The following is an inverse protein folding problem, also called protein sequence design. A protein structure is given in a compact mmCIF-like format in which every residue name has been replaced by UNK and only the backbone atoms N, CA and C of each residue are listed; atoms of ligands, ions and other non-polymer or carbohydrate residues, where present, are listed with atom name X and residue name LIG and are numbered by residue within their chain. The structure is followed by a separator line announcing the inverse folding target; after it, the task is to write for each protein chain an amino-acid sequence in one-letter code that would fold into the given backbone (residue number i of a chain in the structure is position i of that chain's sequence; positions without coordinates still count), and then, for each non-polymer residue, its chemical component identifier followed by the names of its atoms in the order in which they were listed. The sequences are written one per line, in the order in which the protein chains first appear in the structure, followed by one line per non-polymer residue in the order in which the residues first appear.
data_IF_975251212822
#
_entry.id   IF_975251212822
#
_cell.length_a   1.000
_cell.length_b   1.000
_cell.length_c   1.000
_cell.angle_alpha   90.00
_cell.angle_beta   90.00
_cell.angle_gamma   90.00
#
_symmetry.space_group_name_H-M   'P 1'
#
loop_
_entity.id
_entity.type
_entity.pdbx_description
1 polymer ?
#
# COMPACT_ATOMS: atom_id res chain seq x y z
N UNK A 1 15.52 14.02 -12.38
CA UNK A 1 14.64 12.65 -12.25
C UNK A 1 13.54 12.69 -12.96
N UNK A 2 13.22 12.39 -14.26
CA UNK A 2 11.74 12.22 -14.83
C UNK A 2 11.07 11.57 -14.52
N UNK A 3 9.95 12.06 -14.28
CA UNK A 3 8.61 11.64 -13.40
C UNK A 3 7.93 10.51 -14.33
N UNK A 4 8.26 9.31 -14.26
CA UNK A 4 7.60 8.31 -15.08
C UNK A 4 5.94 7.81 -14.45
N UNK A 5 5.85 8.68 -13.55
CA UNK A 5 4.12 8.16 -12.96
C UNK A 5 3.76 8.33 -13.96
N UNK A 6 2.67 7.34 -14.14
CA UNK A 6 1.25 7.14 -14.85
C UNK A 6 0.34 8.10 -14.45
N UNK A 7 -0.23 9.23 -15.14
CA UNK A 7 -1.59 9.89 -13.93
C UNK A 7 -2.34 8.98 -14.22
N UNK A 8 -3.29 9.43 -12.33
CA UNK A 8 -3.99 8.36 -12.32
C UNK A 8 -5.37 8.59 -12.69
N UNK A 9 -6.16 7.84 -14.29
CA UNK A 9 -7.74 8.16 -14.31
C UNK A 9 -8.36 8.36 -13.84
N UNK A 10 -9.01 8.10 -12.84
CA UNK A 10 -9.60 8.44 -11.96
C UNK A 10 -9.69 10.08 -11.39
N UNK A 11 -11.28 11.07 -11.67
CA UNK A 11 -10.86 12.29 -11.16
C UNK A 11 -10.56 12.31 -9.76
N UNK A 12 -10.05 13.43 -8.75
CA UNK A 12 -9.72 13.23 -7.22
C UNK A 12 -10.81 13.19 -6.48
N UNK A 13 -12.34 13.35 -7.17
CA UNK A 13 -13.26 12.96 -6.04
C UNK A 13 -13.82 11.24 -6.07
N UNK A 14 -13.32 11.20 -7.40
CA UNK A 14 -13.66 9.31 -7.35
C UNK A 14 -12.65 8.77 -6.16
N UNK A 15 -11.39 9.62 -6.53
CA UNK A 15 -9.91 8.92 -5.55
C UNK A 15 -10.09 9.05 -4.37
N UNK A 16 -10.78 10.28 -3.99
CA UNK A 16 -10.91 10.84 -2.32
C UNK A 16 -12.09 9.71 -1.28
N UNK A 17 -13.10 9.26 -2.36
CA UNK A 17 -14.06 8.20 -2.15
C UNK A 17 -13.38 6.96 -1.99
N UNK A 18 -12.31 6.36 -2.73
CA UNK A 18 -11.95 4.83 -2.73
C UNK A 18 -10.61 4.78 -1.79
N UNK A 19 -9.96 6.39 -1.49
CA UNK A 19 -8.53 6.34 -0.71
C UNK A 19 -9.78 6.34 0.95
N UNK A 20 -10.85 6.87 1.03
CA UNK A 20 -11.44 6.65 1.94
C UNK A 20 -11.87 5.45 2.55
N UNK A 21 -12.67 4.69 1.63
CA UNK A 21 -12.78 3.44 1.54
C UNK A 21 -11.49 2.15 2.03
N UNK A 22 -10.50 2.53 1.01
CA UNK A 22 -9.12 1.80 1.50
C UNK A 22 -8.76 2.11 2.81
N UNK A 23 -8.30 2.95 3.38
CA UNK A 23 -7.72 3.35 4.39
C UNK A 23 -8.73 2.94 5.55
N UNK A 24 -10.56 2.46 5.27
CA UNK A 24 -11.58 2.32 6.37
C UNK A 24 -10.96 0.80 6.52
N UNK A 25 -10.54 0.06 6.03
CA UNK A 25 -10.40 -1.52 5.75
C UNK A 25 -9.70 -2.03 7.50
N UNK A 26 -10.15 -2.72 7.81
CA UNK A 26 -9.68 -3.60 9.56
C UNK A 26 -8.37 -3.94 9.06
N UNK A 27 -8.26 -4.86 8.08
CA UNK A 27 -6.71 -5.23 7.35
C UNK A 27 -5.77 -4.55 7.65
N UNK A 28 -5.96 -3.00 6.74
CA UNK A 28 -5.12 -1.44 6.24
C UNK A 28 -4.56 -1.20 8.20
N UNK A 29 -5.87 -1.26 8.98
CA UNK A 29 -5.55 -0.85 10.46
C UNK A 29 -4.81 -2.29 11.16
N UNK A 30 -5.32 -2.77 10.66
CA UNK A 30 -4.76 -3.72 11.72
C UNK A 30 -2.56 -4.15 11.56
N UNK A 31 -2.41 -3.66 10.30
CA UNK A 31 -0.89 -3.58 9.92
C UNK A 31 -0.60 -2.19 10.55
N UNK A 32 -1.63 -1.46 10.79
CA UNK A 32 -0.79 -0.31 10.57
C UNK A 32 -0.48 0.85 9.93
N UNK A 33 -1.04 0.02 8.56
CA UNK A 33 -0.81 1.22 7.35
C UNK A 33 -1.66 2.43 7.01
N UNK A 34 -1.12 3.19 6.34
CA UNK A 34 -1.97 4.41 6.04
C UNK A 34 -1.79 4.73 4.15
N UNK A 35 -2.56 4.46 3.53
CA UNK A 35 -2.95 4.67 1.92
C UNK A 35 -2.92 6.33 1.63
N UNK A 36 -2.34 6.79 0.99
CA UNK A 36 -2.25 8.42 0.41
C UNK A 36 -1.88 8.18 -1.08
N UNK A 37 -2.83 8.56 -2.19
CA UNK A 37 -2.78 8.82 -3.36
C UNK A 37 -1.60 10.73 -3.68
N UNK A 38 -0.46 10.27 -4.48
CA UNK A 38 0.59 11.26 -4.81
C UNK A 38 0.40 11.68 -6.24
N UNK A 39 -0.24 12.64 -6.49
CA UNK A 39 0.16 13.60 -7.86
C UNK A 39 1.61 13.21 -8.86
N UNK A 40 1.71 12.62 -10.04
CA UNK A 40 0.79 12.44 -10.78
C UNK A 40 -0.43 11.05 -10.73
N UNK A 41 0.37 10.28 -9.70
CA UNK A 41 0.16 8.36 -9.81
C UNK A 41 0.82 7.91 -9.05
N UNK A 42 1.31 8.42 -8.15
CA UNK A 42 2.22 7.63 -7.13
C UNK A 42 0.84 7.30 -6.15
N UNK A 43 1.13 5.37 -5.20
CA UNK A 43 -0.15 5.30 -4.42
C UNK A 43 0.89 4.87 -3.24
N UNK A 44 0.99 5.56 -2.42
CA UNK A 44 2.00 5.17 -1.01
C UNK A 44 1.56 5.03 -0.27
N UNK A 45 1.79 3.48 1.02
CA UNK A 45 1.63 3.18 1.88
C UNK A 45 2.51 3.47 3.01
N UNK A 46 2.12 4.17 4.20
CA UNK A 46 3.20 4.22 5.17
C UNK A 46 2.67 3.70 6.24
N UNK A 47 3.66 3.27 7.27
CA UNK A 47 3.21 2.57 8.89
C UNK A 47 3.05 4.01 9.31
N UNK A 48 1.42 4.52 9.65
CA UNK A 48 1.53 5.39 10.71
C UNK A 48 1.89 4.76 12.29
N UNK A 49 1.69 3.48 12.71
CA UNK A 49 2.12 2.67 13.75
C UNK A 49 2.96 1.34 13.32
N UNK A 50 3.96 1.28 14.00
CA UNK A 50 4.22 -0.24 13.77
C UNK A 50 4.24 -0.83 15.27
N UNK A 51 3.19 -1.83 15.39
CA UNK A 51 3.12 -2.58 16.42
C UNK A 51 3.99 -3.74 16.31
N UNK A 52 4.11 -4.06 17.66
CA UNK A 52 5.40 -5.15 17.80
C UNK A 52 4.82 -6.70 17.19
N UNK A 53 3.53 -6.49 16.59
CA UNK A 53 3.59 -8.01 16.23
C UNK A 53 3.62 -8.04 14.81
N UNK A 54 4.32 -6.73 14.21
CA UNK A 54 4.92 -6.23 12.87
C UNK A 54 6.30 -6.69 13.11
N UNK A 55 7.00 -7.04 13.97
CA UNK A 55 8.63 -7.11 13.75
C UNK A 55 9.35 -8.44 14.30
N UNK A 56 10.36 -8.95 14.47
CA UNK A 56 10.59 -10.52 14.44
C UNK A 56 11.72 -11.18 12.73
N UNK A 57 11.54 -9.54 12.29
CA UNK A 57 12.25 -10.18 10.63
C UNK A 57 13.67 -10.72 11.36
N UNK A 58 13.77 -12.12 10.41
CA UNK A 58 14.93 -12.79 10.99
C UNK A 58 15.34 -12.77 12.10
N UNK A 59 14.57 -13.40 12.74
CA UNK A 59 14.70 -13.16 14.31
C UNK A 59 15.23 -11.70 15.27
N UNK A 60 14.97 -10.92 14.63
CA UNK A 60 15.76 -9.73 15.18
C UNK A 60 14.49 -8.14 15.43
N UNK A 61 14.55 -7.16 15.68
CA UNK A 61 13.73 -6.27 15.57
C UNK A 61 13.40 -5.50 14.44
N UNK A 62 13.92 -6.19 13.03
CA UNK A 62 13.50 -5.83 11.84
C UNK A 62 12.14 -6.21 11.70
N UNK A 63 11.48 -5.17 10.75
CA UNK A 63 9.88 -5.32 10.31
C UNK A 63 9.86 -7.04 9.79
N UNK A 64 8.97 -7.83 9.80
CA UNK A 64 8.84 -8.82 9.54
C UNK A 64 8.49 -8.70 7.70
N UNK A 65 9.03 -9.87 7.13
CA UNK A 65 8.91 -9.85 5.62
C UNK A 65 7.52 -10.20 5.20
N UNK A 66 6.66 -10.78 5.80
CA UNK A 66 5.22 -10.57 5.46
C UNK A 66 4.88 -9.54 5.78
N UNK A 67 5.08 -8.91 6.65
CA UNK A 67 4.01 -7.27 6.55
C UNK A 67 5.11 -6.22 5.82
N UNK A 68 5.88 -6.80 5.55
CA UNK A 68 6.57 -5.69 4.13
C UNK A 68 5.96 -6.23 2.95
N UNK A 69 5.53 -7.23 2.87
CA UNK A 69 4.60 -8.20 1.34
C UNK A 69 3.47 -7.20 1.42
N UNK A 70 3.32 -7.20 2.49
CA UNK A 70 1.43 -7.00 2.53
C UNK A 70 1.46 -5.27 2.46
N UNK A 71 2.40 -4.43 2.77
CA UNK A 71 2.66 -3.59 2.76
C UNK A 71 2.59 -2.89 1.18
N UNK A 72 3.67 -3.93 0.22
CA UNK A 72 3.60 -3.84 -1.23
C UNK A 72 2.46 -4.35 -1.85
N UNK A 73 1.57 -5.44 -1.31
CA UNK A 73 0.23 -5.77 -2.15
C UNK A 73 -0.67 -4.39 -2.08
N UNK A 74 -0.55 -3.53 -0.34
CA UNK A 74 -2.05 -2.84 -0.20
C UNK A 74 -1.14 -1.63 -1.14
N UNK A 75 0.00 -1.34 -1.52
CA UNK A 75 0.56 -0.53 -2.65
C UNK A 75 -0.51 -0.37 -4.36
N UNK A 76 -0.30 -1.51 -4.55
CA UNK A 76 -0.60 -1.73 -5.79
C UNK A 76 -2.20 -2.21 -5.76
N UNK A 77 -2.76 -2.79 -4.84
CA UNK A 77 -4.24 -2.65 -4.44
C UNK A 77 -5.05 -1.06 -4.91
N UNK A 78 -4.05 -0.07 -3.82
CA UNK A 78 -4.70 1.35 -3.92
C UNK A 78 -4.42 2.07 -5.00
N UNK A 79 -3.12 1.50 -5.61
CA UNK A 79 -2.66 2.34 -7.60
C UNK A 79 -3.64 1.59 -8.39
N UNK A 80 -4.56 0.47 -8.27
CA UNK A 80 -5.26 0.20 -9.16
C UNK A 80 -6.66 0.71 -8.38
N UNK A 81 -6.95 1.42 -7.81
CA UNK A 81 -8.09 1.83 -6.84
C UNK A 81 -7.96 3.32 -8.08
N UNK A 82 -6.92 4.03 -7.78
CA UNK A 82 -6.85 5.45 -8.09
C UNK A 82 -7.21 5.20 -9.82
N UNK A 83 -6.79 4.04 -10.51
CA UNK A 83 -7.27 3.95 -12.36
C UNK A 83 -8.13 3.26 -12.27
N UNK A 84 -8.86 2.73 -11.83
CA UNK A 84 -10.31 1.72 -11.99
C UNK A 84 -11.42 2.05 -11.17
N UNK A 85 -12.29 2.51 -11.64
CA UNK A 85 -13.86 2.82 -11.50
C UNK A 85 -14.58 1.28 -10.93
N UNK A 86 -13.66 0.66 -10.21
CA UNK A 86 -14.64 -0.75 -9.18
C UNK A 86 -14.11 -0.27 -8.34
N UNK A 87 -14.79 -1.01 -7.03
CA UNK A 87 -14.91 -0.89 -5.27
C UNK A 87 -13.72 -2.07 -5.37
N UNK A 88 -13.43 -3.15 -6.14
CA UNK A 88 -12.59 -4.42 -5.96
C UNK A 88 -11.36 -3.87 -6.86
N UNK A 89 -10.54 -4.52 -6.66
CA UNK A 89 -9.03 -4.65 -7.31
C UNK A 89 -8.13 -6.11 -6.34
N UNK A 90 -7.95 -6.45 -6.63
CA UNK A 90 -7.05 -7.92 -6.27
C UNK A 90 -5.62 -8.06 -6.96
N UNK A 91 -4.67 -8.43 -6.24
CA UNK A 91 -3.48 -8.73 -6.40
C UNK A 91 -3.49 -10.32 -6.72
N UNK A 92 -3.40 -10.99 -7.95
CA UNK A 92 -3.25 -11.94 -8.50
C UNK A 92 -2.14 -12.88 -8.01
N UNK A 93 -1.36 -12.04 -8.44
CA UNK A 93 0.44 -12.64 -8.19
C UNK A 93 1.37 -11.35 -7.11
N UNK A 94 2.20 -11.77 -6.32
CA UNK A 94 2.93 -10.87 -5.82
C UNK A 94 3.93 -11.96 -5.53
N UNK A 95 5.11 -11.13 -5.88
CA UNK A 95 6.75 -11.64 -5.67
C UNK A 95 7.49 -10.48 -5.10
N UNK A 96 8.25 -10.78 -4.20
CA UNK A 96 8.85 -9.42 -3.40
C UNK A 96 10.21 -10.61 -3.06
N UNK A 97 11.47 -9.27 -3.44
CA UNK A 97 13.18 -9.85 -2.67
C UNK A 97 12.98 -8.99 -1.96
N UNK A 98 13.55 -9.50 -0.48
CA UNK A 98 14.01 -8.95 0.46
C UNK A 98 15.75 -8.74 -0.14
N UNK A 99 15.84 -7.40 -0.27
CA UNK A 99 17.47 -6.95 -0.48
C UNK A 99 18.31 -6.79 0.68
N UNK A 100 18.04 -6.56 2.15
CA UNK A 100 18.43 -6.65 3.28
C UNK A 100 17.54 -6.50 4.23
N UNK A 101 18.08 -6.67 5.33
CA UNK A 101 17.48 -7.00 6.61
C UNK A 101 16.52 -5.39 6.71
N UNK A 102 15.55 -5.39 7.06
CA UNK A 102 14.85 -3.78 7.27
C UNK A 102 14.44 -3.47 8.86
#
# INVERSE_FOLDING_TARGET
MNNTAVPFRLVASAREKQLAQFNARTEIKWFGFRGAFREPGDAVIRFERVATGALGGGGTAAINGGVIAAGFDAAFVLAGLGHYDSPVVVTLELSVKFLSLA
#
